data_IF_261094250209
#
_entry.id   IF_261094250209
#
_cell.length_a   1.000
_cell.length_b   1.000
_cell.length_c   1.000
_cell.angle_alpha   90.00
_cell.angle_beta   90.00
_cell.angle_gamma   90.00
#
_symmetry.space_group_name_H-M   'P 1'
#
loop_
_entity.id
_entity.type
_entity.pdbx_description
1 polymer ?
2 water ?
#
# COMPACT_ATOMS: atom_id res chain seq x y z
N UNK A 1 23.71 -9.49 18.41
CA UNK A 1 22.48 -9.96 17.78
C UNK A 1 21.59 -8.84 17.28
N UNK A 2 21.25 -8.83 16.02
CA UNK A 2 20.29 -7.85 15.62
C UNK A 2 19.00 -8.47 15.20
N UNK A 3 17.94 -7.69 15.40
CA UNK A 3 16.56 -8.10 15.18
C UNK A 3 16.25 -8.59 13.80
N UNK A 4 16.87 -7.93 12.84
CA UNK A 4 16.76 -8.26 11.44
C UNK A 4 17.11 -9.72 11.17
N UNK A 5 17.98 -10.32 11.99
CA UNK A 5 18.26 -11.78 11.93
C UNK A 5 17.15 -12.72 12.46
N UNK A 6 16.05 -12.14 12.95
CA UNK A 6 14.94 -12.84 13.56
C UNK A 6 13.63 -12.37 12.96
N UNK A 7 13.27 -12.89 11.77
CA UNK A 7 12.06 -12.50 11.10
C UNK A 7 10.78 -12.46 11.95
N UNK A 8 10.53 -13.43 12.80
CA UNK A 8 9.31 -13.42 13.63
C UNK A 8 9.32 -12.27 14.63
N UNK A 9 10.49 -11.95 15.16
CA UNK A 9 10.62 -10.80 16.05
C UNK A 9 10.47 -9.45 15.37
N UNK A 10 11.08 -9.27 14.21
CA UNK A 10 10.86 -8.02 13.52
C UNK A 10 9.44 -7.94 12.94
N UNK A 11 8.84 -9.05 12.49
CA UNK A 11 7.36 -9.02 12.22
C UNK A 11 6.54 -8.51 13.44
N UNK A 12 6.85 -9.00 14.64
CA UNK A 12 6.09 -8.61 15.84
C UNK A 12 6.23 -7.10 16.11
N UNK A 13 7.47 -6.62 16.04
CA UNK A 13 7.79 -5.23 16.21
C UNK A 13 7.12 -4.36 15.16
N UNK A 14 7.07 -4.83 13.91
CA UNK A 14 6.37 -4.11 12.85
C UNK A 14 4.87 -4.00 13.06
N UNK A 15 4.21 -5.08 13.42
CA UNK A 15 2.77 -5.03 13.69
C UNK A 15 2.40 -4.12 14.83
N UNK A 16 3.21 -4.16 15.87
CA UNK A 16 3.03 -3.31 17.05
C UNK A 16 3.10 -1.84 16.65
N UNK A 17 4.17 -1.47 15.96
CA UNK A 17 4.33 -0.12 15.38
C UNK A 17 3.15 0.34 14.51
N UNK A 18 2.72 -0.50 13.57
CA UNK A 18 1.57 -0.17 12.70
C UNK A 18 0.32 0.07 13.54
N UNK A 19 0.03 -0.84 14.47
CA UNK A 19 -1.26 -0.81 15.13
C UNK A 19 -1.30 0.38 16.11
N UNK A 20 -0.12 0.77 16.58
CA UNK A 20 0.05 2.00 17.34
C UNK A 20 -0.39 3.25 16.55
N UNK A 21 -0.39 3.20 15.22
CA UNK A 21 -0.85 4.38 14.48
C UNK A 21 -2.35 4.38 14.23
N UNK A 22 -3.03 3.34 14.68
CA UNK A 22 -4.48 3.33 14.60
C UNK A 22 -5.11 3.84 15.90
N UNK A 23 -6.42 3.83 15.92
CA UNK A 23 -7.15 4.42 17.02
C UNK A 23 -7.14 3.56 18.26
N UNK A 24 -7.17 2.25 18.05
CA UNK A 24 -7.13 1.31 19.18
C UNK A 24 -6.29 0.09 18.80
N UNK A 25 -5.05 0.04 19.27
CA UNK A 25 -4.09 -1.03 18.94
C UNK A 25 -4.54 -2.44 19.37
N UNK A 26 -5.09 -2.50 20.57
CA UNK A 26 -5.63 -3.73 21.12
C UNK A 26 -6.71 -4.34 20.23
N UNK A 27 -7.65 -3.51 19.77
CA UNK A 27 -8.69 -3.98 18.88
C UNK A 27 -8.11 -4.53 17.57
N UNK A 28 -7.16 -3.81 16.98
CA UNK A 28 -6.40 -4.30 15.84
C UNK A 28 -5.68 -5.62 16.10
N UNK A 29 -4.99 -5.72 17.21
CA UNK A 29 -4.31 -6.99 17.53
C UNK A 29 -5.36 -8.11 17.67
N UNK A 30 -6.55 -7.79 18.17
CA UNK A 30 -7.57 -8.83 18.34
C UNK A 30 -8.06 -9.35 16.99
N UNK A 31 -8.31 -8.43 16.07
CA UNK A 31 -8.86 -8.75 14.76
C UNK A 31 -7.84 -9.54 13.94
N UNK A 32 -6.58 -9.09 14.00
CA UNK A 32 -5.49 -9.75 13.34
C UNK A 32 -5.31 -11.13 13.91
N UNK A 33 -5.17 -11.26 15.23
CA UNK A 33 -4.91 -12.58 15.82
C UNK A 33 -6.08 -13.56 15.65
N UNK A 34 -7.31 -13.07 15.77
CA UNK A 34 -8.49 -13.93 15.60
C UNK A 34 -8.78 -14.25 14.13
N UNK A 35 -8.12 -13.60 13.18
CA UNK A 35 -8.47 -13.86 11.79
C UNK A 35 -7.85 -15.20 11.36
N UNK A 36 -8.59 -15.89 10.48
CA UNK A 36 -8.11 -17.11 9.80
C UNK A 36 -7.81 -16.83 8.31
N UNK A 37 -7.88 -15.58 7.89
CA UNK A 37 -7.59 -15.23 6.52
C UNK A 37 -6.09 -15.04 6.31
N UNK A 38 -5.45 -16.07 5.75
CA UNK A 38 -3.99 -16.12 5.62
C UNK A 38 -3.46 -15.02 4.70
N UNK A 39 -4.09 -14.82 3.55
CA UNK A 39 -3.61 -13.80 2.59
C UNK A 39 -3.78 -12.41 3.18
N UNK A 40 -4.91 -12.17 3.81
CA UNK A 40 -5.15 -10.88 4.45
C UNK A 40 -4.15 -10.56 5.55
N UNK A 41 -3.87 -11.54 6.40
CA UNK A 41 -2.88 -11.33 7.45
C UNK A 41 -1.52 -11.09 6.87
N UNK A 42 -1.20 -11.78 5.79
CA UNK A 42 0.08 -11.57 5.11
C UNK A 42 0.20 -10.20 4.46
N UNK A 43 -0.90 -9.65 3.90
CA UNK A 43 -0.90 -8.27 3.37
C UNK A 43 -0.63 -7.27 4.49
N UNK A 44 -1.28 -7.49 5.61
CA UNK A 44 -1.04 -6.61 6.76
C UNK A 44 0.38 -6.72 7.34
N UNK A 45 0.87 -7.93 7.50
CA UNK A 45 2.25 -8.12 7.89
C UNK A 45 3.23 -7.39 6.95
N UNK A 46 2.99 -7.50 5.64
CA UNK A 46 3.86 -6.82 4.65
C UNK A 46 3.80 -5.29 4.77
N UNK A 47 2.59 -4.75 4.95
CA UNK A 47 2.45 -3.34 5.11
C UNK A 47 3.15 -2.91 6.41
N UNK A 48 2.96 -3.70 7.47
CA UNK A 48 3.59 -3.40 8.75
C UNK A 48 5.11 -3.30 8.65
N UNK A 49 5.75 -4.22 7.94
CA UNK A 49 7.20 -4.12 7.72
C UNK A 49 7.63 -2.90 6.95
N UNK A 50 6.88 -2.57 5.90
CA UNK A 50 7.12 -1.37 5.12
C UNK A 50 6.96 -0.09 6.00
N UNK A 51 6.01 -0.14 6.93
CA UNK A 51 5.65 0.97 7.80
C UNK A 51 6.81 1.18 8.76
N UNK A 52 7.36 0.08 9.27
CA UNK A 52 8.56 0.14 10.11
C UNK A 52 9.73 0.82 9.40
N UNK A 53 10.05 0.40 8.17
CA UNK A 53 11.06 1.04 7.30
C UNK A 53 10.84 2.54 7.07
N UNK A 54 9.59 2.92 6.85
CA UNK A 54 9.21 4.33 6.69
C UNK A 54 9.35 5.12 7.97
N UNK A 55 9.04 4.50 9.11
CA UNK A 55 9.26 5.19 10.39
C UNK A 55 10.71 5.57 10.57
N UNK A 56 11.57 4.60 10.35
CA UNK A 56 12.99 4.79 10.40
C UNK A 56 13.46 5.82 9.35
N UNK A 57 12.95 5.78 8.13
CA UNK A 57 13.33 6.77 7.12
C UNK A 57 12.78 8.20 7.29
N UNK A 58 11.70 8.38 8.05
CA UNK A 58 11.03 9.70 8.15
C UNK A 58 11.28 10.37 9.51
N UNK A 59 12.15 9.78 10.34
CA UNK A 59 12.34 10.26 11.73
C UNK A 59 12.89 11.68 11.89
N UNK A 60 13.53 12.19 10.86
CA UNK A 60 14.03 13.54 10.89
C UNK A 60 13.24 14.46 9.97
N UNK A 61 12.09 14.00 9.47
CA UNK A 61 11.26 14.80 8.55
C UNK A 61 9.83 14.95 9.05
N UNK A 62 9.54 16.01 9.84
CA UNK A 62 8.18 16.23 10.38
C UNK A 62 7.00 15.96 9.42
N UNK A 63 7.02 16.54 8.22
CA UNK A 63 5.89 16.46 7.29
C UNK A 63 5.75 15.09 6.68
N UNK A 64 6.87 14.41 6.44
CA UNK A 64 6.85 13.06 5.88
C UNK A 64 6.32 12.14 6.95
N UNK A 65 6.72 12.38 8.21
CA UNK A 65 6.23 11.59 9.33
C UNK A 65 4.70 11.79 9.54
N UNK A 66 4.22 13.01 9.30
CA UNK A 66 2.81 13.29 9.39
C UNK A 66 2.04 12.52 8.32
N UNK A 67 2.54 12.54 7.09
CA UNK A 67 1.95 11.77 6.06
C UNK A 67 1.95 10.28 6.37
N UNK A 68 3.06 9.77 6.88
CA UNK A 68 3.16 8.37 7.29
C UNK A 68 2.09 7.98 8.30
N UNK A 69 1.91 8.82 9.32
CA UNK A 69 0.94 8.51 10.35
C UNK A 69 -0.50 8.62 9.77
N UNK A 70 -0.69 9.54 8.83
CA UNK A 70 -1.92 9.60 8.06
C UNK A 70 -2.25 8.28 7.26
N UNK A 71 -1.29 7.70 6.53
CA UNK A 71 -1.57 6.46 5.81
C UNK A 71 -1.77 5.29 6.75
N UNK A 72 -0.98 5.23 7.84
CA UNK A 72 -1.10 4.19 8.86
C UNK A 72 -2.50 4.26 9.47
N UNK A 73 -2.97 5.47 9.80
CA UNK A 73 -4.31 5.66 10.31
C UNK A 73 -5.39 5.18 9.33
N UNK A 74 -5.27 5.54 8.06
CA UNK A 74 -6.18 5.00 7.03
C UNK A 74 -6.18 3.48 6.84
N UNK A 75 -5.01 2.87 6.86
CA UNK A 75 -4.90 1.47 6.53
C UNK A 75 -5.50 0.69 7.70
N UNK A 76 -5.15 1.07 8.92
CA UNK A 76 -5.64 0.40 10.10
C UNK A 76 -7.14 0.59 10.27
N UNK A 77 -7.63 1.76 9.89
CA UNK A 77 -9.08 2.01 9.89
C UNK A 77 -9.75 1.03 8.95
N UNK A 78 -9.17 0.82 7.78
CA UNK A 78 -9.73 -0.06 6.78
C UNK A 78 -9.69 -1.49 7.33
N UNK A 79 -8.65 -1.85 8.10
CA UNK A 79 -8.60 -3.20 8.72
C UNK A 79 -9.78 -3.44 9.69
N UNK A 80 -10.06 -2.44 10.51
CA UNK A 80 -11.17 -2.53 11.48
C UNK A 80 -12.53 -2.61 10.80
N UNK A 81 -12.74 -1.79 9.78
CA UNK A 81 -13.99 -1.81 9.02
C UNK A 81 -14.19 -3.11 8.25
N UNK A 82 -13.10 -3.65 7.72
CA UNK A 82 -13.15 -4.94 7.06
C UNK A 82 -13.41 -6.14 8.01
N UNK A 83 -12.65 -6.24 9.10
CA UNK A 83 -12.80 -7.35 10.03
C UNK A 83 -11.98 -8.60 9.71
N UNK A 84 -11.35 -8.69 8.54
CA UNK A 84 -10.50 -9.84 8.22
C UNK A 84 -11.22 -11.21 8.30
N UNK A 85 -12.46 -11.23 7.81
CA UNK A 85 -13.25 -12.45 7.74
C UNK A 85 -12.77 -13.23 6.51
N UNK A 86 -13.46 -14.32 6.20
CA UNK A 86 -13.11 -15.16 5.05
C UNK A 86 -12.98 -14.38 3.75
N UNK A 87 -13.87 -13.42 3.56
CA UNK A 87 -13.84 -12.61 2.37
C UNK A 87 -13.44 -11.24 2.86
N UNK A 88 -12.31 -10.74 2.35
CA UNK A 88 -11.67 -9.56 2.86
C UNK A 88 -11.08 -8.70 1.74
N UNK A 89 -11.06 -7.40 2.00
CA UNK A 89 -10.36 -6.44 1.12
C UNK A 89 -8.84 -6.51 1.22
N UNK A 90 -8.33 -7.31 2.19
CA UNK A 90 -6.88 -7.50 2.39
C UNK A 90 -6.51 -8.88 1.90
N UNK A 91 -5.44 -8.95 1.08
CA UNK A 91 -4.96 -10.21 0.51
C UNK A 91 -5.00 -10.34 -1.02
N UNK A 92 -6.08 -9.90 -1.66
CA UNK A 92 -6.25 -10.12 -3.08
C UNK A 92 -5.28 -9.44 -4.01
N UNK A 93 -4.54 -8.44 -3.56
CA UNK A 93 -3.65 -7.62 -4.41
C UNK A 93 -2.18 -7.91 -4.19
N UNK A 94 -1.93 -9.00 -3.46
CA UNK A 94 -0.56 -9.48 -3.26
C UNK A 94 -0.07 -10.21 -4.52
N UNK A 95 1.21 -10.06 -4.85
CA UNK A 95 1.76 -10.69 -6.03
C UNK A 95 1.88 -12.19 -5.82
N UNK A 96 1.38 -12.99 -6.74
CA UNK A 96 1.47 -14.43 -6.47
C UNK A 96 2.64 -15.12 -7.14
N UNK A 97 3.46 -14.37 -7.89
CA UNK A 97 4.67 -14.95 -8.49
C UNK A 97 5.80 -13.96 -8.30
N UNK A 98 7.01 -14.41 -8.58
CA UNK A 98 8.19 -13.53 -8.56
C UNK A 98 8.14 -12.47 -9.67
N UNK A 99 7.50 -12.81 -10.78
CA UNK A 99 7.31 -11.88 -11.90
C UNK A 99 6.41 -10.71 -11.50
N UNK A 100 5.30 -11.04 -10.86
CA UNK A 100 4.36 -9.99 -10.38
C UNK A 100 5.00 -9.14 -9.26
N UNK A 101 5.80 -9.77 -8.42
CA UNK A 101 6.49 -9.03 -7.37
C UNK A 101 7.45 -7.97 -7.98
N UNK A 102 8.15 -8.38 -9.03
CA UNK A 102 9.04 -7.53 -9.81
C UNK A 102 8.30 -6.36 -10.50
N UNK A 103 7.13 -6.62 -11.07
CA UNK A 103 6.30 -5.58 -11.69
C UNK A 103 5.90 -4.51 -10.68
N UNK A 104 5.43 -4.95 -9.51
CA UNK A 104 5.11 -4.02 -8.43
C UNK A 104 6.32 -3.17 -7.99
N UNK A 105 7.48 -3.79 -7.78
CA UNK A 105 8.68 -3.10 -7.40
C UNK A 105 9.09 -2.07 -8.44
N UNK A 106 9.02 -2.46 -9.71
CA UNK A 106 9.37 -1.54 -10.81
C UNK A 106 8.47 -0.35 -10.96
N UNK A 107 7.16 -0.53 -10.88
CA UNK A 107 6.29 0.60 -10.97
C UNK A 107 6.50 1.58 -9.75
N UNK A 108 6.85 1.04 -8.59
CA UNK A 108 7.18 1.85 -7.38
C UNK A 108 8.45 2.64 -7.64
N UNK A 109 9.45 2.00 -8.25
CA UNK A 109 10.63 2.74 -8.70
C UNK A 109 10.35 3.87 -9.67
N UNK A 110 9.57 3.60 -10.69
CA UNK A 110 9.22 4.60 -11.68
C UNK A 110 8.43 5.75 -11.11
N UNK A 111 7.53 5.43 -10.20
CA UNK A 111 6.78 6.48 -9.52
C UNK A 111 7.72 7.36 -8.68
N UNK A 112 8.72 6.79 -8.02
CA UNK A 112 9.66 7.61 -7.25
C UNK A 112 10.38 8.57 -8.18
N UNK A 113 10.84 8.05 -9.31
CA UNK A 113 11.62 8.85 -10.27
C UNK A 113 10.79 10.01 -10.80
N UNK A 114 9.56 9.70 -11.14
CA UNK A 114 8.67 10.70 -11.65
C UNK A 114 8.42 11.83 -10.61
N UNK A 115 8.15 11.46 -9.37
CA UNK A 115 7.90 12.46 -8.30
C UNK A 115 9.14 13.35 -8.07
N UNK A 116 10.28 12.69 -7.98
CA UNK A 116 11.54 13.39 -7.85
C UNK A 116 11.76 14.40 -8.95
N UNK A 117 11.37 14.10 -10.17
CA UNK A 117 11.75 14.99 -11.24
C UNK A 117 10.64 15.88 -11.79
N UNK A 118 9.47 15.87 -11.18
CA UNK A 118 8.30 16.56 -11.72
C UNK A 118 7.43 17.00 -10.58
N UNK A 119 6.62 18.01 -10.88
CA UNK A 119 5.63 18.51 -9.97
C UNK A 119 4.44 19.04 -10.81
N UNK A 120 3.34 19.34 -10.13
CA UNK A 120 2.23 20.01 -10.76
C UNK A 120 1.51 19.21 -11.83
N UNK A 121 1.09 19.92 -12.88
CA UNK A 121 0.39 19.33 -14.02
C UNK A 121 1.20 18.27 -14.74
N UNK A 122 2.53 18.42 -14.82
CA UNK A 122 3.39 17.43 -15.52
C UNK A 122 3.57 16.17 -14.73
N UNK A 123 3.66 16.30 -13.41
CA UNK A 123 3.60 15.13 -12.54
C UNK A 123 2.27 14.37 -12.69
N UNK A 124 1.16 15.10 -12.68
CA UNK A 124 -0.13 14.52 -12.93
C UNK A 124 -0.26 13.69 -14.28
N UNK A 125 0.17 14.26 -15.38
CA UNK A 125 0.26 13.57 -16.66
C UNK A 125 1.06 12.26 -16.61
N UNK A 126 2.27 12.35 -16.09
CA UNK A 126 3.17 11.23 -16.06
C UNK A 126 2.71 10.16 -15.06
N UNK A 127 2.24 10.58 -13.88
CA UNK A 127 1.69 9.60 -12.89
C UNK A 127 0.41 8.92 -13.42
N UNK A 128 -0.41 9.65 -14.13
CA UNK A 128 -1.55 9.05 -14.81
C UNK A 128 -1.18 7.96 -15.83
N UNK A 129 -0.14 8.18 -16.64
CA UNK A 129 0.31 7.13 -17.54
C UNK A 129 0.77 5.88 -16.78
N UNK A 130 1.47 6.08 -15.68
CA UNK A 130 1.89 4.95 -14.79
C UNK A 130 0.71 4.21 -14.20
N UNK A 131 -0.30 4.93 -13.72
CA UNK A 131 -1.51 4.27 -13.17
C UNK A 131 -2.18 3.40 -14.24
N UNK A 132 -2.38 3.97 -15.41
CA UNK A 132 -3.09 3.30 -16.50
C UNK A 132 -2.30 2.15 -17.11
N UNK A 133 -1.00 2.33 -17.25
CA UNK A 133 -0.13 1.44 -18.01
C UNK A 133 0.62 0.44 -17.15
N UNK A 134 0.69 0.69 -15.84
CA UNK A 134 1.41 -0.20 -14.93
C UNK A 134 0.58 -0.71 -13.75
N UNK A 135 -0.08 0.19 -13.07
CA UNK A 135 -0.94 -0.16 -11.95
C UNK A 135 -2.16 -0.95 -12.42
N UNK A 136 -2.85 -0.48 -13.45
CA UNK A 136 -4.11 -1.19 -13.84
C UNK A 136 -3.85 -2.59 -14.38
N UNK A 137 -2.82 -2.76 -15.19
CA UNK A 137 -2.54 -4.14 -15.61
C UNK A 137 -2.15 -5.07 -14.49
N UNK A 138 -1.47 -4.55 -13.46
CA UNK A 138 -1.15 -5.36 -12.27
C UNK A 138 -2.40 -5.83 -11.59
N UNK A 139 -3.33 -4.91 -11.37
CA UNK A 139 -4.62 -5.23 -10.75
C UNK A 139 -5.39 -6.21 -11.60
N UNK A 140 -5.42 -5.99 -12.91
CA UNK A 140 -6.19 -6.86 -13.77
C UNK A 140 -5.62 -8.27 -13.75
N UNK A 141 -4.29 -8.37 -13.68
CA UNK A 141 -3.66 -9.67 -13.59
C UNK A 141 -4.05 -10.43 -12.33
N UNK A 142 -4.21 -9.71 -11.23
CA UNK A 142 -4.56 -10.35 -9.97
C UNK A 142 -5.93 -10.91 -10.08
N UNK A 143 -6.85 -10.18 -10.71
CA UNK A 143 -8.24 -10.68 -10.82
C UNK A 143 -8.29 -11.88 -11.76
N UNK A 144 -7.60 -11.76 -12.90
CA UNK A 144 -7.65 -12.79 -13.93
C UNK A 144 -7.07 -14.14 -13.51
N UNK A 145 -6.13 -14.15 -12.58
CA UNK A 145 -5.62 -15.39 -11.99
C UNK A 145 -6.67 -16.14 -11.16
N UNK A 146 -7.75 -15.48 -10.76
CA UNK A 146 -8.69 -16.12 -9.89
C UNK A 146 -9.45 -17.24 -10.48
N UNK A 147 -10.19 -16.94 -11.52
CA UNK A 147 -10.97 -17.95 -12.18
C UNK A 147 -10.55 -18.01 -13.65
N UNK A 148 -9.48 -17.33 -14.04
CA UNK A 148 -9.05 -17.40 -15.41
C UNK A 148 -10.07 -16.70 -16.27
N UNK A 149 -10.62 -15.63 -15.69
CA UNK A 149 -11.69 -14.89 -16.31
C UNK A 149 -11.07 -13.60 -16.69
N UNK A 150 -11.19 -13.22 -17.95
CA UNK A 150 -10.70 -11.95 -18.34
C UNK A 150 -11.69 -10.85 -17.88
N UNK A 151 -11.16 -9.68 -17.64
CA UNK A 151 -11.91 -8.54 -17.18
C UNK A 151 -12.85 -7.93 -18.24
N UNK A 152 -14.13 -7.75 -17.89
CA UNK A 152 -15.08 -7.09 -18.78
C UNK A 152 -14.84 -5.57 -18.83
N UNK A 153 -15.23 -4.92 -19.93
CA UNK A 153 -14.95 -3.49 -20.02
C UNK A 153 -15.55 -2.64 -18.87
N UNK A 154 -16.69 -3.02 -18.35
CA UNK A 154 -17.33 -2.23 -17.31
C UNK A 154 -16.54 -2.32 -16.03
N UNK A 155 -16.17 -3.53 -15.60
CA UNK A 155 -15.32 -3.66 -14.41
C UNK A 155 -14.05 -2.86 -14.63
N UNK A 156 -13.45 -2.94 -15.82
CA UNK A 156 -12.19 -2.25 -16.06
C UNK A 156 -12.42 -0.76 -15.96
N UNK A 157 -13.52 -0.31 -16.54
CA UNK A 157 -13.83 1.10 -16.48
C UNK A 157 -13.97 1.61 -15.05
N UNK A 158 -14.75 0.89 -14.25
CA UNK A 158 -15.05 1.34 -12.88
C UNK A 158 -13.89 1.19 -11.94
N UNK A 159 -13.08 0.12 -12.12
CA UNK A 159 -11.88 -0.01 -11.38
C UNK A 159 -10.88 1.10 -11.72
N UNK A 160 -10.76 1.42 -12.98
CA UNK A 160 -9.89 2.48 -13.43
C UNK A 160 -10.16 3.82 -12.72
N UNK A 161 -11.43 4.24 -12.75
CA UNK A 161 -11.87 5.46 -12.03
C UNK A 161 -11.51 5.46 -10.55
N UNK A 162 -11.82 4.37 -9.86
CA UNK A 162 -11.53 4.23 -8.45
C UNK A 162 -10.03 4.34 -8.17
N UNK A 163 -9.23 3.61 -8.93
CA UNK A 163 -7.82 3.58 -8.69
C UNK A 163 -7.19 4.89 -9.11
N UNK A 164 -7.61 5.45 -10.24
CA UNK A 164 -7.01 6.69 -10.67
C UNK A 164 -7.25 7.84 -9.64
N UNK A 165 -8.46 7.92 -9.13
CA UNK A 165 -8.88 8.96 -8.18
C UNK A 165 -8.10 8.81 -6.89
N UNK A 166 -7.99 7.58 -6.41
CA UNK A 166 -7.25 7.28 -5.15
C UNK A 166 -5.72 7.44 -5.34
N UNK A 167 -5.20 6.98 -6.46
CA UNK A 167 -3.79 7.21 -6.79
C UNK A 167 -3.47 8.70 -6.98
N UNK A 168 -4.35 9.49 -7.57
CA UNK A 168 -4.10 10.94 -7.73
C UNK A 168 -4.00 11.63 -6.37
N UNK A 169 -4.85 11.26 -5.41
CA UNK A 169 -4.75 11.85 -4.07
C UNK A 169 -3.37 11.53 -3.45
N UNK A 170 -2.94 10.29 -3.59
CA UNK A 170 -1.65 9.88 -3.03
C UNK A 170 -0.50 10.66 -3.68
N UNK A 171 -0.56 10.81 -5.00
CA UNK A 171 0.51 11.48 -5.71
C UNK A 171 0.56 12.96 -5.32
N UNK A 172 -0.59 13.61 -5.27
CA UNK A 172 -0.66 15.01 -4.80
C UNK A 172 -0.11 15.15 -3.36
N UNK A 173 -0.44 14.21 -2.48
CA UNK A 173 0.11 14.17 -1.11
C UNK A 173 1.63 14.00 -1.12
N UNK A 174 2.16 13.11 -1.96
CA UNK A 174 3.62 12.96 -2.05
C UNK A 174 4.32 14.18 -2.61
N UNK A 175 3.70 14.81 -3.62
CA UNK A 175 4.21 16.06 -4.26
C UNK A 175 4.35 17.18 -3.27
N UNK A 176 3.31 17.37 -2.45
CA UNK A 176 3.37 18.45 -1.43
C UNK A 176 4.47 18.13 -0.41
N UNK A 177 4.49 16.89 0.07
CA UNK A 177 5.53 16.42 0.96
C UNK A 177 6.92 16.67 0.38
N UNK A 178 7.13 16.23 -0.85
CA UNK A 178 8.34 16.49 -1.63
C UNK A 178 8.78 17.95 -1.60
N UNK A 179 7.88 18.90 -1.88
CA UNK A 179 8.27 20.31 -1.92
C UNK A 179 8.91 20.78 -0.58
N UNK A 180 8.43 20.22 0.52
CA UNK A 180 8.98 20.41 1.86
C UNK A 180 10.40 19.79 2.06
N UNK A 195 18.25 10.23 1.97
CA UNK A 195 16.83 10.62 1.80
C UNK A 195 15.89 9.56 1.17
N UNK A 196 15.21 8.81 2.03
CA UNK A 196 14.39 7.66 1.63
C UNK A 196 12.91 7.79 2.00
N UNK A 197 12.51 9.02 2.32
CA UNK A 197 11.17 9.34 2.79
C UNK A 197 10.16 8.94 1.75
N UNK A 198 10.29 9.50 0.57
CA UNK A 198 9.35 9.15 -0.51
C UNK A 198 9.48 7.72 -0.98
N UNK A 199 10.71 7.24 -1.12
CA UNK A 199 10.94 5.83 -1.41
C UNK A 199 10.23 4.86 -0.45
N UNK A 200 10.13 5.18 0.85
CA UNK A 200 9.42 4.35 1.80
C UNK A 200 7.95 4.60 1.90
N UNK A 201 7.49 5.79 1.50
CA UNK A 201 6.08 6.16 1.59
C UNK A 201 5.28 5.51 0.45
N UNK A 202 5.88 5.47 -0.72
CA UNK A 202 5.23 5.04 -1.99
C UNK A 202 4.57 3.67 -1.83
N UNK A 203 5.33 2.67 -1.39
CA UNK A 203 4.67 1.34 -1.27
C UNK A 203 3.49 1.27 -0.29
N UNK A 204 3.52 2.10 0.76
CA UNK A 204 2.41 2.19 1.72
C UNK A 204 1.21 2.84 1.05
N UNK A 205 1.42 3.98 0.41
CA UNK A 205 0.33 4.68 -0.23
C UNK A 205 -0.35 3.84 -1.32
N UNK A 206 0.43 3.08 -2.07
CA UNK A 206 -0.12 2.17 -3.12
C UNK A 206 -0.94 1.05 -2.55
N UNK A 207 -0.40 0.40 -1.49
CA UNK A 207 -1.19 -0.62 -0.80
C UNK A 207 -2.45 -0.11 -0.16
N UNK A 208 -2.46 1.11 0.34
CA UNK A 208 -3.67 1.67 0.87
C UNK A 208 -4.72 1.91 -0.20
N UNK A 209 -4.26 2.19 -1.41
CA UNK A 209 -5.16 2.30 -2.59
C UNK A 209 -5.81 0.97 -2.95
N UNK A 210 -5.01 -0.10 -3.02
CA UNK A 210 -5.52 -1.41 -3.38
C UNK A 210 -6.61 -1.83 -2.40
N UNK A 211 -6.40 -1.51 -1.11
CA UNK A 211 -7.37 -1.93 -0.08
C UNK A 211 -8.71 -1.30 -0.22
N UNK A 212 -8.80 -0.23 -1.00
CA UNK A 212 -10.05 0.41 -1.23
C UNK A 212 -10.92 -0.26 -2.29
N UNK A 213 -10.35 -1.18 -3.07
CA UNK A 213 -11.15 -1.96 -4.01
C UNK A 213 -12.09 -2.83 -3.13
N UNK A 214 -13.40 -2.75 -3.39
CA UNK A 214 -14.30 -3.46 -2.46
C UNK A 214 -14.26 -4.97 -2.59
N UNK A 215 -14.48 -5.64 -1.46
CA UNK A 215 -14.53 -7.10 -1.38
C UNK A 215 -15.90 -7.57 -0.93
#
# INVERSE_FOLDING_TARGET
PQLEDFPALIKQASLDALFKCGKDAEALKEVFTNSNNVAGKKAIMEFAGLFRSALNATSDSPEAKTLLMKVGAEYTAQIIKDGLKEKSAFGPWLPETKKAEAKLENLEKQLLDIIKNNTGGELSKLSTNLVMQEVMPYIASCIEHNFGCTLDPLTRSNLTHLVDKAAAKAVEALDMCHQKLTQEQGTSVGREARHLEMQTLIPLLLRNVFAQIPA
#
